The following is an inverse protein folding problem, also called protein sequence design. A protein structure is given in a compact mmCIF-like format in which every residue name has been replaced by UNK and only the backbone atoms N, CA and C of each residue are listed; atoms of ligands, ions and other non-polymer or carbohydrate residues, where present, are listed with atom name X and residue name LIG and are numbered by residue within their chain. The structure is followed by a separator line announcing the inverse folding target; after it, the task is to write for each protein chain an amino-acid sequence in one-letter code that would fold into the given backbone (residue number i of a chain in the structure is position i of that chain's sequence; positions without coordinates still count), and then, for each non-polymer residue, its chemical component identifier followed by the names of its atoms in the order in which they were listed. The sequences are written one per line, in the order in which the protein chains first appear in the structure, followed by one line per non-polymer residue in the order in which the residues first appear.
data_IF_903489501876
#
_entry.id   IF_903489501876
#
_cell.length_a   1.000
_cell.length_b   1.000
_cell.length_c   1.000
_cell.angle_alpha   90.00
_cell.angle_beta   90.00
_cell.angle_gamma   90.00
#
_symmetry.space_group_name_H-M   'P 1'
#
loop_
_entity.id
_entity.type
_entity.pdbx_description
1 polymer ?
#
# COMPACT_ATOMS: atom_id res chain seq x y z
N UNK A 1 20.86 5.04 -4.59
CA UNK A 1 20.25 3.94 -4.96
C UNK A 1 20.97 3.56 -6.34
N UNK A 2 20.97 4.83 -7.50
CA UNK A 2 21.39 4.18 -8.63
C UNK A 2 22.38 3.43 -8.85
N UNK A 3 23.59 3.42 -7.66
CA UNK A 3 24.86 3.05 -7.61
C UNK A 3 24.74 1.20 -7.01
N UNK A 4 23.80 1.21 -5.88
CA UNK A 4 23.33 0.54 -5.92
C UNK A 4 22.82 -1.12 -6.71
N UNK A 5 22.27 -0.01 -7.83
CA UNK A 5 21.66 -1.71 -8.58
C UNK A 5 22.84 -1.37 -9.57
N UNK A 6 23.99 -1.18 -9.80
CA UNK A 6 25.09 -1.07 -10.54
C UNK A 6 25.93 -1.69 -10.34
N UNK A 7 26.15 -2.16 -8.76
CA UNK A 7 26.95 -2.77 -7.71
C UNK A 7 28.40 -1.46 -7.69
N UNK A 8 27.99 -0.08 -7.88
CA UNK A 8 29.21 0.66 -7.71
C UNK A 8 29.05 0.85 -5.89
N UNK A 9 30.10 0.38 -5.11
CA UNK A 9 30.41 0.75 -4.03
C UNK A 9 31.38 1.61 -3.29
N UNK A 10 31.70 2.20 -4.13
CA UNK A 10 32.91 3.12 -3.92
C UNK A 10 32.03 4.22 -3.35
N UNK A 11 33.03 4.41 -2.34
CA UNK A 11 32.44 5.84 -1.37
C UNK A 11 31.38 5.26 -0.17
N UNK A 12 30.51 4.50 -0.99
CA UNK A 12 29.52 3.68 0.07
C UNK A 12 29.26 3.95 1.36
N UNK A 13 30.07 4.16 2.17
CA UNK A 13 30.51 4.60 3.76
C UNK A 13 30.09 5.82 3.57
N UNK A 14 30.74 7.07 2.96
CA UNK A 14 30.43 8.48 2.70
C UNK A 14 29.15 8.75 2.18
N UNK A 15 28.82 8.51 1.69
CA UNK A 15 27.04 8.29 0.25
C UNK A 15 26.54 8.21 1.55
N UNK A 16 26.32 7.16 2.08
CA UNK A 16 25.50 6.69 3.65
C UNK A 16 25.70 7.34 4.82
N UNK A 17 26.40 7.69 5.16
CA UNK A 17 27.35 9.18 6.10
C UNK A 17 25.82 10.35 5.89
N UNK A 18 26.30 10.42 4.55
CA UNK A 18 25.63 11.84 4.32
C UNK A 18 24.05 11.65 3.71
N UNK A 19 23.68 10.28 2.93
CA UNK A 19 22.10 10.04 3.46
C UNK A 19 21.31 10.02 4.50
N UNK A 20 22.04 9.73 5.25
CA UNK A 20 21.26 9.59 7.08
C UNK A 20 21.06 10.61 7.64
N UNK A 21 22.19 11.77 7.40
CA UNK A 21 22.53 13.52 8.01
C UNK A 21 21.19 13.96 7.11
N UNK A 22 20.81 13.46 5.98
CA UNK A 22 20.02 14.67 5.28
C UNK A 22 18.46 13.61 5.47
N UNK A 23 18.12 12.71 5.99
CA UNK A 23 16.93 11.67 6.49
C UNK A 23 16.85 12.11 7.99
N UNK A 24 18.22 12.43 9.16
CA UNK A 24 17.75 13.00 9.79
C UNK A 24 17.19 14.40 9.84
N UNK A 25 17.38 15.04 9.20
CA UNK A 25 16.98 16.57 9.26
C UNK A 25 15.83 16.95 8.63
N UNK A 26 15.54 15.26 8.22
CA UNK A 26 13.49 15.55 7.24
C UNK A 26 13.99 15.96 6.02
N UNK A 27 14.74 16.25 5.56
CA UNK A 27 15.09 16.12 3.79
C UNK A 27 14.40 14.85 2.93
N UNK A 28 13.88 15.34 2.24
CA UNK A 28 13.42 14.08 1.56
C UNK A 28 14.62 13.79 0.68
N UNK A 29 15.15 12.44 0.86
CA UNK A 29 16.37 12.46 0.28
C UNK A 29 16.65 11.35 -0.55
N UNK A 30 15.68 9.88 0.13
CA UNK A 30 15.90 8.77 -0.67
C UNK A 30 14.44 8.28 -0.23
N UNK A 31 13.43 7.58 -1.33
CA UNK A 31 12.15 6.90 -1.58
C UNK A 31 12.47 5.73 0.19
N UNK A 32 11.64 5.43 0.56
CA UNK A 32 11.65 4.65 2.03
C UNK A 32 12.03 2.69 1.48
N UNK A 33 11.76 2.51 0.66
CA UNK A 33 12.09 1.33 0.36
C UNK A 33 13.49 0.76 0.10
N UNK A 34 14.43 1.48 -0.20
CA UNK A 34 16.12 1.62 -0.24
C UNK A 34 16.66 1.92 1.35
N UNK A 35 15.76 2.73 1.76
CA UNK A 35 16.25 2.66 2.89
C UNK A 35 15.84 1.54 4.70
N UNK A 36 14.82 1.03 4.17
CA UNK A 36 14.98 -0.19 4.82
C UNK A 36 16.53 -1.23 4.20
N UNK A 37 16.93 -1.54 3.40
CA UNK A 37 17.72 -2.27 3.11
C UNK A 37 18.96 -1.56 3.55
N UNK A 38 19.25 -0.16 3.38
CA UNK A 38 20.59 0.54 3.98
C UNK A 38 20.58 0.68 5.65
N UNK A 39 19.32 0.70 6.66
CA UNK A 39 19.86 1.01 7.84
C UNK A 39 18.46 0.09 8.86
N UNK A 40 19.86 0.05 9.75
CA UNK A 40 19.28 -1.00 10.71
C UNK A 40 18.83 -0.07 11.89
N UNK A 41 17.60 0.79 11.57
CA UNK A 41 16.97 1.86 12.34
C UNK A 41 15.32 2.07 12.19
N UNK A 42 14.98 1.48 13.06
CA UNK A 42 13.60 2.01 12.49
C UNK A 42 12.89 2.96 12.61
N UNK A 43 14.00 4.17 14.24
CA UNK A 43 13.51 5.45 13.82
C UNK A 43 14.10 6.34 12.94
N UNK A 44 15.10 5.84 11.76
CA UNK A 44 15.66 6.52 11.08
C UNK A 44 14.84 5.70 9.75
N UNK A 45 14.07 4.60 9.50
CA UNK A 45 13.14 4.19 8.71
C UNK A 45 12.18 4.73 8.51
N UNK A 46 11.37 5.16 9.90
CA UNK A 46 10.12 6.38 9.97
C UNK A 46 10.10 7.37 9.48
N UNK A 47 11.30 8.32 10.20
CA UNK A 47 11.43 9.89 9.54
C UNK A 47 11.91 9.45 8.53
N UNK A 48 12.22 8.71 7.60
CA UNK A 48 12.65 8.66 5.98
C UNK A 48 11.58 8.42 5.38
N UNK A 49 10.25 7.22 6.05
CA UNK A 49 9.21 7.66 5.42
C UNK A 49 8.06 8.71 5.53
N UNK A 50 8.31 8.64 6.61
CA UNK A 50 7.30 10.34 7.30
C UNK A 50 7.55 11.50 5.73
N UNK A 51 8.70 11.39 5.33
CA UNK A 51 9.46 13.00 4.88
C UNK A 51 9.06 12.39 3.19
N UNK A 52 8.94 11.55 2.70
CA UNK A 52 9.00 11.03 1.70
C UNK A 52 7.31 11.24 1.21
N UNK A 53 6.74 10.64 1.93
CA UNK A 53 5.28 9.88 1.68
C UNK A 53 4.28 11.65 2.23
N UNK A 54 4.61 12.44 3.15
CA UNK A 54 4.20 13.56 3.00
C UNK A 54 4.22 14.42 1.86
N UNK A 55 5.45 14.64 1.18
CA UNK A 55 6.02 15.38 0.24
C UNK A 55 5.35 14.83 -1.14
N UNK A 56 5.08 13.21 -0.96
CA UNK A 56 4.68 12.76 -2.86
C UNK A 56 3.04 12.71 -2.50
N UNK A 57 2.54 12.09 -1.82
CA UNK A 57 1.13 12.16 -0.92
C UNK A 57 0.37 12.54 0.03
N UNK A 58 0.70 14.01 -0.11
CA UNK A 58 -0.16 14.72 1.08
C UNK A 58 -1.00 14.09 1.16
N UNK A 59 -1.99 14.07 2.42
CA UNK A 59 -3.03 13.68 2.98
C UNK A 59 -4.19 14.90 2.09
N UNK A 60 -5.30 14.48 1.68
CA UNK A 60 -6.55 15.30 1.01
C UNK A 60 -7.75 15.02 1.78
N UNK A 61 -8.70 15.62 2.36
CA UNK A 61 -9.51 15.63 2.82
C UNK A 61 -10.87 16.56 1.92
N UNK A 62 -10.37 16.99 0.87
CA UNK A 62 -11.39 17.63 -0.31
C UNK A 62 -12.74 16.85 -0.42
N UNK A 63 -12.28 15.69 -0.52
CA UNK A 63 -13.69 14.66 -1.01
C UNK A 63 -14.78 15.08 0.50
N UNK A 64 -14.32 15.37 1.44
CA UNK A 64 -15.24 15.59 2.21
C UNK A 64 -15.65 14.29 3.39
N UNK A 65 -16.11 14.28 4.55
CA UNK A 65 -16.49 13.10 4.95
C UNK A 65 -17.51 11.93 4.95
N UNK A 66 -17.19 10.73 4.96
CA UNK A 66 -17.61 9.65 4.39
C UNK A 66 -19.04 9.03 4.88
N UNK A 67 -19.70 9.13 4.67
CA UNK A 67 -21.29 8.28 5.05
C UNK A 67 -20.99 7.19 5.74
N UNK A 68 -21.16 7.07 6.49
CA UNK A 68 -21.23 5.59 7.06
C UNK A 68 -22.57 4.89 7.14
N UNK A 69 -22.40 3.62 6.13
CA UNK A 69 -23.25 2.48 6.00
C UNK A 69 -24.46 1.84 7.38
N UNK A 70 -25.31 1.34 6.43
CA UNK A 70 -25.99 0.78 8.00
C UNK A 70 -25.34 -0.66 8.15
N UNK A 71 -25.10 -0.99 9.51
CA UNK A 71 -24.81 -2.13 10.32
C UNK A 71 -25.36 -3.64 9.50
N UNK A 72 -26.27 -3.46 9.28
CA UNK A 72 -27.16 -4.80 8.50
C UNK A 72 -26.63 -5.32 7.37
N UNK A 73 -25.35 -4.55 6.80
CA UNK A 73 -24.66 -4.99 5.23
C UNK A 73 -24.01 -5.60 5.59
N UNK A 74 -23.19 -6.66 4.21
CA UNK A 74 -22.44 -7.36 4.74
C UNK A 74 -20.84 -6.12 4.78
N UNK A 75 -20.21 -6.27 5.36
CA UNK A 75 -18.73 -5.50 5.19
C UNK A 75 -17.96 -5.38 3.90
N UNK A 76 -17.96 -4.21 3.17
CA UNK A 76 -17.47 -4.43 2.15
C UNK A 76 -15.73 -4.07 2.12
N UNK A 77 -14.58 -5.00 1.56
CA UNK A 77 -13.46 -4.51 1.82
C UNK A 77 -12.96 -4.58 0.14
N UNK A 78 -12.26 -3.52 -0.01
CA UNK A 78 -11.32 -3.27 -1.02
C UNK A 78 -10.19 -3.39 -0.86
N UNK A 79 -9.65 -4.23 -2.01
CA UNK A 79 -7.87 -4.84 -1.58
C UNK A 79 -7.10 -3.94 -3.27
N UNK A 80 -6.27 -3.28 -3.26
CA UNK A 80 -5.87 -2.11 -4.08
C UNK A 80 -4.17 -3.23 -4.33
N UNK A 81 -4.16 -3.09 -5.62
CA UNK A 81 -2.98 -3.69 -5.95
C UNK A 81 -2.08 -3.56 -7.93
N UNK A 82 -1.02 -3.46 -7.72
CA UNK A 82 -0.75 -3.14 -9.04
C UNK A 82 -0.65 -5.21 -9.24
N UNK A 83 -1.10 -6.17 -8.59
CA UNK A 83 0.20 -7.35 -8.74
C UNK A 83 -1.07 -8.23 -8.93
N UNK A 84 -2.41 -7.96 -9.59
CA UNK A 84 -3.63 -8.89 -9.22
C UNK A 84 -3.22 -9.57 -11.10
N UNK A 85 -2.20 -9.94 -11.01
CA UNK A 85 -1.69 -11.10 -12.27
C UNK A 85 -0.18 -12.02 -11.68
N UNK A 86 0.54 -13.05 -12.63
CA UNK A 86 1.65 -13.83 -11.78
C UNK A 86 2.71 -12.63 -11.47
N UNK A 87 2.38 -12.96 -9.90
CA UNK A 87 3.35 -11.84 -8.85
C UNK A 87 3.53 -12.69 -7.54
N UNK A 88 4.70 -12.52 -6.78
CA UNK A 88 4.55 -12.92 -5.58
C UNK A 88 3.29 -12.67 -4.50
N UNK A 89 3.08 -11.19 -4.58
CA UNK A 89 1.65 -11.02 -3.76
C UNK A 89 0.77 -11.69 -3.92
N UNK A 90 0.32 -11.88 -5.76
CA UNK A 90 -1.06 -12.72 -6.32
C UNK A 90 -0.99 -14.09 -5.32
N UNK A 91 -0.05 -14.90 -5.61
CA UNK A 91 0.25 -16.03 -5.20
C UNK A 91 0.25 -16.24 -3.76
N UNK A 92 0.96 -15.33 -2.91
CA UNK A 92 0.66 -15.34 -1.31
C UNK A 92 -0.96 -15.09 -0.97
N UNK A 93 -1.91 -14.29 -1.73
CA UNK A 93 -2.40 -13.99 -1.36
C UNK A 93 -4.11 -14.47 -1.91
N UNK A 94 -3.73 -15.35 -3.06
CA UNK A 94 -5.28 -15.80 -3.84
C UNK A 94 -5.94 -16.88 -2.97
N UNK A 95 -5.32 -17.31 -2.04
CA UNK A 95 -6.23 -18.46 -1.23
C UNK A 95 -7.03 -17.21 0.00
N UNK A 96 -6.25 -16.56 0.45
CA UNK A 96 -7.12 -15.74 1.30
C UNK A 96 -8.42 -14.90 1.18
N UNK A 97 -8.41 -14.51 -0.44
CA UNK A 97 -9.33 -14.20 -1.52
C UNK A 97 -10.57 -15.28 -1.56
N UNK A 98 -9.98 -16.53 -1.92
CA UNK A 98 -11.12 -17.63 -1.99
C UNK A 98 -11.68 -17.43 -0.32
N UNK A 99 -10.93 -17.69 0.40
CA UNK A 99 -11.34 -17.89 2.10
C UNK A 99 -12.45 -16.75 2.74
N UNK A 100 -12.63 -15.79 2.33
CA UNK A 100 -13.70 -14.89 2.91
C UNK A 100 -15.18 -15.48 2.66
N UNK A 101 -15.40 -15.18 4.29
CA UNK A 101 -17.21 -15.68 4.27
C UNK A 101 -18.21 -14.33 3.39
N UNK A 102 -18.38 -14.95 2.39
CA UNK A 102 -19.24 -14.17 1.52
C UNK A 102 -20.55 -13.76 1.79
N UNK A 103 -21.03 -14.98 3.02
CA UNK A 103 -22.36 -13.97 3.88
C UNK A 103 -22.20 -13.27 4.98
N UNK A 104 -20.65 -12.70 5.50
CA UNK A 104 -20.25 -11.09 5.96
C UNK A 104 -19.31 -10.50 5.40
N UNK A 105 -18.87 -10.93 4.45
CA UNK A 105 -17.76 -9.75 3.41
C UNK A 105 -18.19 -9.98 2.10
N UNK A 106 -18.02 -8.42 1.47
CA UNK A 106 -18.13 -8.77 0.02
C UNK A 106 -16.78 -8.16 -0.47
N UNK A 107 -16.17 -8.59 -0.91
CA UNK A 107 -14.92 -8.46 -1.63
C UNK A 107 -14.74 -8.01 -3.34
N UNK A 108 -14.01 -6.62 -2.73
CA UNK A 108 -13.68 -6.13 -4.20
C UNK A 108 -12.22 -5.87 -4.45
N UNK A 109 -11.87 -5.95 -6.13
CA UNK A 109 -10.66 -6.07 -6.53
C UNK A 109 -10.59 -4.56 -7.51
N UNK A 110 -8.85 -3.74 -6.96
CA UNK A 110 -8.99 -2.56 -7.35
C UNK A 110 -7.96 -2.88 -8.01
N UNK A 111 -7.72 -2.87 -8.97
CA UNK A 111 -6.51 -3.54 -9.96
C UNK A 111 -5.99 -2.47 -11.10
N UNK A 112 -4.64 -1.71 -10.55
CA UNK A 112 -4.36 -0.72 -11.58
C UNK A 112 -3.09 -1.26 -12.33
N UNK A 113 -2.55 -2.35 -12.05
CA UNK A 113 -1.04 -3.25 -12.62
C UNK A 113 -1.59 -3.45 -14.20
N UNK A 114 -0.43 -3.95 -14.64
CA UNK A 114 -1.00 -3.99 -16.57
C UNK A 114 -2.10 -5.10 -16.87
N UNK A 115 -2.28 -4.90 -17.86
CA UNK A 115 -3.54 -5.98 -18.00
C UNK A 115 -2.93 -7.62 -18.60
N UNK A 116 -2.24 -8.35 -17.63
CA UNK A 116 -2.08 -9.70 -17.98
C UNK A 116 -3.01 -10.65 -17.88
N UNK A 117 -3.63 -11.32 -18.79
CA UNK A 117 -4.51 -12.33 -18.48
C UNK A 117 -4.15 -13.98 -18.47
N UNK A 118 -3.42 -13.60 -17.50
CA UNK A 118 -2.60 -14.98 -16.98
C UNK A 118 -3.90 -15.48 -16.07
N UNK A 119 -3.51 -17.02 -15.68
CA UNK A 119 -3.89 -17.64 -14.69
C UNK A 119 -4.66 -17.52 -13.39
N UNK A 120 -3.36 -16.86 -12.92
CA UNK A 120 -3.43 -15.99 -11.50
C UNK A 120 -4.19 -14.54 -11.59
N UNK A 121 -4.14 -14.07 -12.50
CA UNK A 121 -5.19 -13.28 -12.61
C UNK A 121 -6.76 -13.20 -12.80
N UNK A 122 -7.15 -14.34 -13.52
CA UNK A 122 -8.21 -15.19 -13.80
C UNK A 122 -8.85 -15.68 -12.60
N UNK A 123 -7.99 -16.13 -11.79
CA UNK A 123 -8.18 -17.17 -10.50
C UNK A 123 -8.95 -16.22 -9.58
N UNK A 124 -7.93 -15.09 -9.44
CA UNK A 124 -8.31 -13.79 -8.54
C UNK A 124 -9.68 -13.28 -8.48
N UNK A 125 -9.58 -13.03 -9.86
CA UNK A 125 -10.49 -11.71 -10.34
C UNK A 125 -12.15 -12.60 -10.09
N UNK A 126 -11.94 -14.31 -10.55
CA UNK A 126 -13.10 -14.61 -9.97
C UNK A 126 -13.30 -14.89 -8.59
N UNK A 127 -12.26 -15.07 -7.60
CA UNK A 127 -12.69 -14.84 -6.18
C UNK A 127 -13.31 -13.50 -5.85
N UNK A 128 -12.67 -12.46 -5.88
CA UNK A 128 -14.23 -11.09 -5.62
C UNK A 128 -15.50 -10.84 -6.51
N UNK A 129 -15.99 -10.10 -5.13
CA UNK A 129 -17.56 -10.49 -5.59
C UNK A 129 -17.58 -9.42 -6.83
N UNK A 130 -16.25 -8.27 -7.20
CA UNK A 130 -16.44 -7.60 -7.86
C UNK A 130 -14.64 -6.88 -8.29
N UNK A 131 -14.08 -7.31 -9.78
CA UNK A 131 -12.89 -6.79 -9.89
C UNK A 131 -13.02 -5.83 -11.16
N UNK A 132 -12.17 -4.56 -10.37
CA UNK A 132 -12.30 -3.25 -11.57
C UNK A 132 -11.25 -3.01 -11.52
N UNK A 133 -11.08 -2.79 -12.96
CA UNK A 133 -9.71 -2.08 -13.72
C UNK A 133 -9.73 -0.74 -13.30
N UNK A 134 -8.83 0.14 -12.84
CA UNK A 134 -8.51 1.00 -12.65
C UNK A 134 -7.57 2.13 -13.06
N UNK A 135 -6.81 1.18 -13.51
CA UNK A 135 -5.62 1.34 -14.57
C UNK A 135 -5.30 2.91 -15.16
N UNK A 136 -6.49 3.56 -16.08
CA UNK A 136 -6.79 4.74 -16.57
C UNK A 136 -7.60 5.47 -15.86
N UNK A 137 -7.55 5.80 -14.19
CA UNK A 137 -8.49 6.64 -13.49
C UNK A 137 -7.34 7.26 -12.51
N UNK A 138 -7.71 8.62 -12.21
CA UNK A 138 -6.55 9.38 -11.65
C UNK A 138 -7.18 8.80 -10.03
N UNK A 139 -5.69 8.74 -8.91
CA UNK A 139 -6.14 8.64 -7.64
C UNK A 139 -7.54 8.48 -6.61
N UNK A 140 -7.69 10.11 -7.40
CA UNK A 140 -8.79 10.67 -6.87
C UNK A 140 -10.13 9.85 -7.41
N UNK A 141 -10.25 9.77 -8.59
CA UNK A 141 -11.26 9.15 -9.31
C UNK A 141 -11.24 7.58 -8.95
N UNK A 142 -10.11 6.85 -8.26
CA UNK A 142 -10.40 5.65 -8.03
C UNK A 142 -11.10 5.71 -6.42
N UNK A 143 -10.34 6.97 -5.73
CA UNK A 143 -10.61 6.99 -4.05
C UNK A 143 -12.57 7.59 -4.21
N UNK A 144 -13.03 8.22 -5.13
CA UNK A 144 -13.98 8.57 -5.19
C UNK A 144 -15.34 7.26 -5.43
N UNK A 145 -14.64 6.41 -6.53
CA UNK A 145 -15.69 5.21 -7.08
C UNK A 145 -15.58 4.39 -5.67
N UNK A 146 -14.56 4.21 -5.18
CA UNK A 146 -14.37 3.58 -3.37
C UNK A 146 -15.73 3.58 -2.19
N UNK A 147 -15.59 4.88 -2.62
CA UNK A 147 -16.44 5.59 -2.01
C UNK A 147 -18.27 5.48 -2.38
N UNK A 148 -18.29 5.77 -3.45
CA UNK A 148 -19.13 5.21 -4.36
C UNK A 148 -19.92 3.83 -4.25
N UNK A 149 -18.53 2.87 -4.34
CA UNK A 149 -19.36 1.17 -4.09
C UNK A 149 -19.47 1.14 -2.41
N UNK A 150 -18.78 1.69 -1.52
CA UNK A 150 -19.24 1.93 -0.34
C UNK A 150 -17.88 0.98 0.42
N UNK A 151 -17.20 0.86 -0.32
CA UNK A 151 -15.74 0.15 0.61
C UNK A 151 -16.06 0.60 1.87
N UNK A 152 -15.96 -0.17 2.86
CA UNK A 152 -15.90 0.16 4.57
C UNK A 152 -14.56 0.25 4.91
N UNK A 153 -13.41 -0.78 4.08
CA UNK A 153 -12.20 -1.23 4.76
C UNK A 153 -10.88 -1.07 3.50
N UNK A 154 -10.33 -0.41 2.98
CA UNK A 154 -9.52 -0.36 2.03
C UNK A 154 -8.02 -0.85 2.11
N UNK A 155 -7.79 -1.85 1.73
CA UNK A 155 -6.86 -2.62 2.27
C UNK A 155 -5.74 -2.44 0.90
N UNK A 156 -4.67 -1.66 0.92
CA UNK A 156 -3.66 -1.63 0.20
C UNK A 156 -2.21 -2.71 0.41
N UNK A 157 -1.94 -3.16 -0.94
CA UNK A 157 -1.51 -4.73 -1.24
C UNK A 157 0.10 -3.78 -1.44
N UNK A 158 0.47 -2.72 -1.60
CA UNK A 158 1.85 -2.17 -2.18
C UNK A 158 2.30 -1.36 -1.44
N UNK A 159 1.86 -0.57 -0.76
CA UNK A 159 2.80 0.27 0.42
C UNK A 159 3.84 1.28 -0.37
N UNK A 160 4.48 1.33 -0.14
CA UNK A 160 5.91 1.98 -0.54
C UNK A 160 7.00 1.56 -1.56
N UNK A 161 6.56 0.37 -2.41
CA UNK A 161 6.68 -0.50 -3.42
C UNK A 161 6.67 0.49 -4.56
N UNK A 162 7.59 -0.48 -6.16
CA UNK A 162 7.34 0.06 -7.54
C UNK A 162 5.35 -0.25 -8.01
N UNK A 163 5.19 0.93 -8.37
CA UNK A 163 3.65 1.01 -9.05
C UNK A 163 2.62 0.75 -8.10
N UNK A 164 3.21 1.52 -6.75
CA UNK A 164 2.24 2.11 -5.78
C UNK A 164 1.41 3.13 -6.42
N UNK A 165 0.21 3.15 -5.82
CA UNK A 165 -1.03 4.45 -5.69
C UNK A 165 -1.57 4.58 -4.32
N UNK A 166 -0.58 5.20 -3.60
CA UNK A 166 -0.60 5.73 -2.41
C UNK A 166 -1.53 7.02 -2.44
N UNK A 167 -1.28 7.55 -3.41
CA UNK A 167 -1.99 8.72 -3.48
C UNK A 167 -4.41 8.60 -3.53
N UNK A 168 -4.09 7.17 -3.31
CA UNK A 168 -5.66 6.60 -3.71
C UNK A 168 -5.84 6.90 -1.96
N UNK A 169 -5.19 6.40 -1.02
CA UNK A 169 -5.58 6.48 0.44
C UNK A 169 -5.25 7.90 0.93
N UNK A 170 -4.06 8.66 0.83
CA UNK A 170 -3.90 9.82 0.34
C UNK A 170 -5.78 10.91 0.89
N UNK A 171 -6.53 10.57 -0.56
CA UNK A 171 -7.62 11.16 -1.04
C UNK A 171 -8.94 10.49 -0.09
N UNK A 172 -8.79 9.94 0.92
CA UNK A 172 -9.14 8.97 2.12
C UNK A 172 -10.25 7.96 1.35
N UNK A 173 -9.98 6.88 0.27
CA UNK A 173 -10.94 6.22 -0.24
C UNK A 173 -11.55 5.57 0.54
N UNK A 174 -11.75 5.13 1.59
CA UNK A 174 -12.92 4.62 2.93
C UNK A 174 -12.13 4.60 4.53
N UNK A 175 -13.18 4.70 5.36
CA UNK A 175 -13.43 4.88 6.77
C UNK A 175 -12.33 4.32 7.14
N UNK A 176 -12.16 3.03 6.98
CA UNK A 176 -11.19 2.20 7.53
C UNK A 176 -9.68 2.39 6.51
N UNK A 177 -8.69 2.23 6.46
CA UNK A 177 -7.35 1.95 5.64
C UNK A 177 -6.33 1.02 6.21
N UNK A 178 -5.77 0.55 5.58
CA UNK A 178 -4.65 -0.68 5.99
C UNK A 178 -3.90 -0.73 4.75
N UNK A 179 -2.69 -1.01 5.63
CA UNK A 179 -1.39 -1.24 4.37
C UNK A 179 -1.37 -3.02 5.31
N UNK A 180 -0.48 -3.68 3.91
CA UNK A 180 -0.77 -5.22 4.51
C UNK A 180 0.25 -5.98 3.43
N UNK A 181 1.01 -6.75 3.74
CA UNK A 181 1.94 -7.73 3.01
C UNK A 181 2.94 -6.36 1.65
N UNK A 182 2.26 -5.92 1.01
CA UNK A 182 3.42 -5.17 -0.15
C UNK A 182 4.65 -4.83 0.57
N UNK A 183 4.74 -4.02 1.84
CA UNK A 183 5.97 -3.17 1.72
C UNK A 183 5.65 -3.44 3.41
N UNK A 184 6.94 -4.09 3.72
CA UNK A 184 7.86 -4.43 4.98
C UNK A 184 8.20 -2.90 6.10
N UNK A 185 7.38 -2.41 5.62
CA UNK A 185 8.35 -0.95 6.82
C UNK A 185 6.50 0.29 7.01
N UNK A 186 7.04 1.30 7.98
CA UNK A 186 6.33 1.90 8.23
C UNK A 186 5.74 2.98 7.19
N UNK A 187 4.34 2.81 6.80
CA UNK A 187 3.80 4.63 5.68
C UNK A 187 4.16 5.59 6.35
N UNK A 188 4.38 5.65 7.59
CA UNK A 188 4.40 7.53 8.04
C UNK A 188 3.66 8.11 7.99
N UNK A 189 2.18 7.51 7.88
CA UNK A 189 1.72 9.08 7.71
C UNK A 189 0.18 8.56 8.28
N UNK A 190 -0.55 9.04 8.71
CA UNK A 190 -1.68 9.24 9.76
C UNK A 190 -3.08 8.72 8.98
N UNK A 191 -3.38 8.63 7.27
CA UNK A 191 -4.59 8.32 6.86
C UNK A 191 -4.50 6.60 7.04
N UNK A 192 -3.34 5.85 7.20
CA UNK A 192 -3.41 4.18 7.52
C UNK A 192 -3.88 4.27 9.13
N UNK A 193 -5.12 3.37 9.52
CA UNK A 193 -5.41 3.23 10.90
C UNK A 193 -4.93 2.15 11.09
N UNK A 194 -4.50 1.30 10.19
CA UNK A 194 -4.02 -0.35 10.80
C UNK A 194 -3.09 -1.05 9.66
N UNK A 195 -1.73 -1.54 10.26
CA UNK A 195 -1.14 -2.57 9.79
C UNK A 195 -1.48 -4.01 9.66
N UNK A 196 -1.45 -4.66 9.08
CA UNK A 196 -1.59 -6.63 9.36
C UNK A 196 -0.11 -6.57 9.39
N UNK A 197 0.35 -6.93 10.12
CA UNK A 197 1.53 -7.64 10.34
C UNK A 197 1.26 -9.19 10.99
N UNK A 198 2.43 -9.90 10.78
CA UNK A 198 2.79 -11.19 11.45
C UNK A 198 4.02 -11.25 12.98
N UNK A 199 4.27 -11.68 13.73
CA UNK A 199 5.17 -11.53 14.85
C UNK A 199 6.50 -11.93 14.43
N UNK A 200 6.32 -12.72 13.27
CA UNK A 200 7.83 -12.31 12.37
C UNK A 200 8.06 -10.89 12.12
N UNK A 201 7.46 -10.44 11.01
CA UNK A 201 7.58 -9.06 10.60
C UNK A 201 7.65 -7.36 12.22
N UNK A 202 6.89 -8.08 12.82
CA UNK A 202 6.63 -7.10 14.12
C UNK A 202 6.75 -8.24 15.45
N UNK A 203 7.94 -8.27 15.96
CA UNK A 203 7.78 -8.72 17.13
C UNK A 203 7.38 -8.13 18.41
N UNK A 204 6.77 -8.98 19.48
CA UNK A 204 5.98 -8.19 20.25
C UNK A 204 6.65 -7.07 21.25
N UNK A 205 7.60 -7.21 21.50
CA UNK A 205 8.57 -6.33 21.70
C UNK A 205 8.70 -5.38 21.36
N UNK A 206 8.16 -4.48 19.91
CA UNK A 206 8.23 -3.45 19.33
C UNK A 206 6.75 -2.82 18.97
#
# INVERSE_FOLDING_TARGET
HAKMRLCDWQDFTKDSRQLRTKIENRKRAAPSFPVLAMYDSPQLQKIAAESWVQSEFPGNDTLGLISKRNRNERIRIGYYSADFHSHATAYLMAELFEQHDKSKFEVIGFSFGPDQQDEMRIRIAAAFSRFVDVRLKSDREVAKLSRELGVDIAIDLKGCTADSRTGIFAERCAPIQVSYIGYPGTMGVDYYEYLIADRTLIPVEN
#
